data_IF_346789930575
#
_entry.id   IF_346789930575
#
_cell.length_a   1.000
_cell.length_b   1.000
_cell.length_c   1.000
_cell.angle_alpha   90.00
_cell.angle_beta   90.00
_cell.angle_gamma   90.00
#
_symmetry.space_group_name_H-M   'P 1'
#
loop_
_entity.id
_entity.type
_entity.pdbx_description
1 polymer ?
#
# COMPACT_ATOMS: atom_id res chain seq x y z
N UNK A 1 10.71 51.52 -23.20
CA UNK A 1 10.61 50.02 -22.77
C UNK A 1 9.01 49.43 -22.92
N UNK A 2 9.04 48.55 -24.00
CA UNK A 2 7.89 48.14 -24.10
C UNK A 2 7.56 47.00 -23.10
N UNK A 3 6.10 46.46 -22.63
CA UNK A 3 5.20 46.13 -22.01
C UNK A 3 5.82 44.40 -22.06
N UNK A 4 5.78 43.70 -20.51
CA UNK A 4 6.41 42.66 -20.74
C UNK A 4 5.20 41.47 -21.90
N UNK A 5 4.21 41.67 -21.73
CA UNK A 5 3.21 41.61 -22.43
C UNK A 5 3.34 41.52 -24.42
N UNK A 6 4.50 42.84 -24.90
CA UNK A 6 4.76 42.82 -25.94
C UNK A 6 5.79 41.95 -26.43
N UNK A 7 6.57 41.40 -25.23
CA UNK A 7 7.95 40.48 -25.69
C UNK A 7 7.49 39.02 -25.73
N UNK A 8 6.36 38.91 -24.79
CA UNK A 8 6.09 37.67 -25.02
C UNK A 8 5.32 37.20 -26.60
N UNK A 9 4.42 38.46 -27.27
CA UNK A 9 4.08 38.12 -28.09
C UNK A 9 4.83 38.17 -29.11
N UNK A 10 5.84 38.93 -28.94
CA UNK A 10 7.47 38.90 -30.16
C UNK A 10 8.04 37.12 -30.14
N UNK A 11 7.89 36.53 -29.18
CA UNK A 11 8.38 35.04 -29.01
C UNK A 11 7.41 34.52 -29.72
N UNK A 12 6.58 34.28 -30.14
CA UNK A 12 5.47 33.47 -30.39
C UNK A 12 4.72 32.36 -29.12
N UNK A 13 5.00 33.00 -27.99
CA UNK A 13 4.63 32.40 -26.62
C UNK A 13 3.06 33.04 -26.35
N UNK A 14 2.70 33.54 -26.61
CA UNK A 14 1.19 34.28 -27.05
C UNK A 14 0.26 33.57 -27.89
N UNK A 15 -0.52 32.46 -27.46
CA UNK A 15 -1.42 31.77 -28.85
C UNK A 15 -2.91 32.75 -28.73
N UNK A 16 -2.95 33.24 -30.67
CA UNK A 16 -4.23 33.88 -30.58
C UNK A 16 -5.27 32.56 -30.28
N UNK A 17 -6.43 33.17 -29.42
CA UNK A 17 -7.81 32.38 -28.83
C UNK A 17 -7.70 31.26 -28.89
N UNK A 18 -7.72 30.04 -27.67
CA UNK A 18 -8.01 28.72 -27.43
C UNK A 18 -8.82 28.48 -28.48
N UNK A 19 -9.41 27.47 -29.09
CA UNK A 19 -9.98 27.44 -29.59
C UNK A 19 -11.15 26.57 -28.97
N UNK A 20 -12.55 27.17 -29.18
CA UNK A 20 -13.67 26.66 -28.70
C UNK A 20 -13.88 24.52 -29.07
N UNK A 21 -13.57 24.21 -27.44
CA UNK A 21 -13.84 22.80 -27.24
C UNK A 21 -15.10 22.77 -27.57
N UNK A 22 -15.11 22.15 -28.80
CA UNK A 22 -16.55 21.28 -29.05
C UNK A 22 -16.67 20.14 -28.30
N UNK A 23 -17.83 19.94 -27.41
CA UNK A 23 -18.23 19.25 -26.66
C UNK A 23 -18.55 18.23 -27.75
N UNK A 24 -17.55 16.91 -27.11
CA UNK A 24 -17.28 15.76 -27.89
C UNK A 24 -18.58 15.08 -27.24
N UNK A 25 -19.56 14.65 -28.14
CA UNK A 25 -20.46 13.99 -27.57
C UNK A 25 -20.07 12.50 -27.00
N UNK A 26 -20.92 12.41 -26.05
CA UNK A 26 -20.45 10.93 -24.98
C UNK A 26 -20.02 9.72 -25.86
N UNK A 27 -18.80 9.26 -25.90
CA UNK A 27 -19.17 7.47 -26.81
C UNK A 27 -19.87 6.80 -26.32
N UNK A 28 -20.38 5.86 -27.66
CA UNK A 28 -21.84 5.15 -27.58
C UNK A 28 -21.26 4.03 -26.32
N UNK A 29 -21.78 3.48 -25.10
CA UNK A 29 -21.89 3.15 -24.66
C UNK A 29 -21.23 1.22 -25.01
N UNK A 30 -20.08 1.01 -24.98
CA UNK A 30 -20.16 -0.71 -25.69
C UNK A 30 -20.56 -1.44 -24.52
N UNK A 31 -21.39 -2.30 -25.32
CA UNK A 31 -22.47 -3.10 -24.53
C UNK A 31 -21.83 -3.87 -23.75
N UNK A 32 -20.75 -5.08 -24.58
CA UNK A 32 -19.79 -5.65 -23.63
C UNK A 32 -19.10 -5.19 -22.39
N UNK A 33 -18.27 -4.15 -22.47
CA UNK A 33 -18.03 -3.71 -21.29
C UNK A 33 -18.43 -3.44 -20.08
N UNK A 34 -19.61 -2.73 -20.48
CA UNK A 34 -20.97 -2.98 -19.86
C UNK A 34 -21.31 -4.08 -19.13
N UNK A 35 -21.29 -5.14 -19.71
CA UNK A 35 -21.57 -6.53 -19.50
C UNK A 35 -20.03 -7.17 -18.24
N UNK A 36 -19.13 -7.51 -18.77
CA UNK A 36 -17.94 -7.34 -18.16
C UNK A 36 -18.30 -7.14 -16.69
N UNK A 37 -18.08 -5.44 -16.33
CA UNK A 37 -18.36 -4.35 -15.26
C UNK A 37 -19.26 -4.96 -14.21
N UNK A 38 -20.51 -5.57 -14.71
CA UNK A 38 -21.81 -6.11 -13.98
C UNK A 38 -20.74 -7.14 -13.20
N UNK A 39 -20.72 -8.71 -14.15
CA UNK A 39 -19.78 -9.98 -13.58
C UNK A 39 -18.67 -9.64 -12.46
N UNK A 40 -17.62 -8.42 -12.95
CA UNK A 40 -17.09 -7.96 -11.85
C UNK A 40 -17.37 -7.69 -10.30
N UNK A 41 -18.68 -6.75 -10.41
CA UNK A 41 -19.38 -6.13 -9.25
C UNK A 41 -20.09 -7.39 -8.47
N UNK A 42 -20.66 -8.29 -9.28
CA UNK A 42 -21.43 -9.47 -8.68
C UNK A 42 -20.20 -10.51 -8.03
N UNK A 43 -19.18 -10.91 -8.60
CA UNK A 43 -18.12 -11.59 -8.39
C UNK A 43 -17.80 -10.68 -6.98
N UNK A 44 -17.38 -9.87 -7.09
CA UNK A 44 -16.51 -8.92 -6.05
C UNK A 44 -17.60 -8.90 -4.46
N UNK A 45 -19.19 -8.75 -4.67
CA UNK A 45 -20.09 -8.82 -3.81
C UNK A 45 -20.23 -10.40 -3.33
N UNK A 46 -20.51 -11.52 -4.40
CA UNK A 46 -19.81 -12.95 -3.89
C UNK A 46 -19.11 -12.97 -3.02
N UNK A 47 -17.34 -12.12 -3.24
CA UNK A 47 -16.31 -12.77 -2.45
C UNK A 47 -16.57 -12.13 -1.24
N UNK A 48 -16.91 -10.74 -1.46
CA UNK A 48 -16.88 -10.17 0.13
C UNK A 48 -17.97 -10.76 1.00
N UNK A 49 -18.88 -11.18 0.94
CA UNK A 49 -20.01 -11.98 1.26
C UNK A 49 -19.37 -13.50 2.46
N UNK A 50 -18.50 -13.50 1.84
CA UNK A 50 -17.37 -15.04 2.21
C UNK A 50 -16.42 -14.21 2.90
N UNK A 51 -15.69 -13.11 3.10
CA UNK A 51 -14.14 -12.82 3.52
C UNK A 51 -14.51 -12.19 5.02
N UNK A 52 -13.70 -12.48 5.71
CA UNK A 52 -13.50 -11.74 7.28
C UNK A 52 -13.53 -10.43 6.87
N UNK A 53 -14.52 -10.05 8.06
CA UNK A 53 -15.19 -8.60 8.33
C UNK A 53 -13.40 -7.76 8.86
N UNK A 54 -12.88 -6.77 8.22
CA UNK A 54 -12.18 -6.13 9.66
C UNK A 54 -13.40 -5.60 10.10
N UNK A 55 -13.00 -5.08 11.78
CA UNK A 55 -13.73 -4.00 12.52
C UNK A 55 -14.12 -2.53 12.25
N UNK A 56 -15.24 -2.16 12.23
CA UNK A 56 -15.41 -0.95 11.46
C UNK A 56 -15.28 -0.21 10.08
N UNK A 57 -15.06 -1.57 8.82
CA UNK A 57 -15.51 -1.91 7.81
C UNK A 57 -16.96 -2.08 6.66
N UNK A 58 -16.92 -1.40 5.76
CA UNK A 58 -17.95 -2.01 5.21
C UNK A 58 -17.50 -2.25 3.90
N UNK A 59 -18.38 -3.11 3.11
CA UNK A 59 -18.32 -3.48 1.57
C UNK A 59 -18.11 -1.69 1.07
N UNK A 60 -17.09 -1.59 0.21
CA UNK A 60 -17.57 -1.44 -1.00
C UNK A 60 -17.68 -1.20 -2.45
N UNK A 61 -18.47 -1.08 -3.04
CA UNK A 61 -18.50 -1.51 -4.35
C UNK A 61 -17.41 -1.20 -5.29
N UNK A 62 -17.58 -1.69 -6.23
CA UNK A 62 -15.85 -1.53 -7.39
C UNK A 62 -16.31 -0.03 -7.81
N UNK A 63 -17.07 0.10 -8.08
CA UNK A 63 -17.29 1.69 -8.80
C UNK A 63 -16.55 2.85 -7.68
N UNK A 64 -17.10 2.34 -6.60
CA UNK A 64 -16.86 3.08 -5.11
C UNK A 64 -15.45 3.28 -4.97
N UNK A 65 -14.95 1.88 -5.03
CA UNK A 65 -13.95 1.88 -5.08
C UNK A 65 -12.43 2.98 -5.89
N UNK A 66 -12.89 2.52 -7.15
CA UNK A 66 -12.58 3.15 -8.48
C UNK A 66 -12.41 4.76 -7.93
N UNK A 67 -13.64 5.71 -7.55
CA UNK A 67 -14.24 7.03 -7.79
C UNK A 67 -12.80 7.33 -6.19
N UNK A 68 -12.79 6.61 -5.26
CA UNK A 68 -11.60 7.02 -4.55
C UNK A 68 -10.26 7.29 -5.35
N UNK A 69 -9.85 6.78 -6.41
CA UNK A 69 -8.81 6.82 -6.41
C UNK A 69 -8.49 8.06 -8.09
N UNK A 70 -10.06 8.27 -8.22
CA UNK A 70 -9.84 9.20 -9.61
C UNK A 70 -9.58 10.50 -9.07
N UNK A 71 -9.08 11.52 -7.82
CA UNK A 71 -8.68 12.76 -7.65
C UNK A 71 -6.94 12.22 -7.51
N UNK A 72 -6.70 11.30 -7.32
CA UNK A 72 -5.14 10.62 -7.53
C UNK A 72 -4.42 9.95 -8.94
N UNK A 73 -5.27 9.79 -9.73
CA UNK A 73 -5.40 9.12 -10.95
C UNK A 73 -4.12 9.76 -11.89
N UNK A 74 -3.72 11.15 -11.54
CA UNK A 74 -3.00 11.87 -12.07
C UNK A 74 -1.13 11.15 -11.31
N UNK A 75 -1.03 10.92 -9.72
CA UNK A 75 0.05 10.61 -9.28
C UNK A 75 -0.10 9.06 -9.49
N UNK A 76 -1.26 8.15 -9.52
CA UNK A 76 -0.93 6.96 -9.88
C UNK A 76 -0.32 6.55 -11.14
N UNK A 77 -0.66 7.70 -12.30
CA UNK A 77 0.14 7.43 -13.56
C UNK A 77 1.66 8.14 -13.85
N UNK A 78 1.86 8.47 -13.01
CA UNK A 78 3.06 9.05 -13.12
C UNK A 78 3.69 8.74 -12.12
N UNK A 79 3.46 7.13 -11.12
CA UNK A 79 4.00 6.26 -10.24
C UNK A 79 4.65 5.33 -11.32
N UNK A 80 4.74 5.50 -12.66
CA UNK A 80 5.17 4.03 -13.23
C UNK A 80 6.15 4.34 -13.79
N UNK A 81 7.19 5.49 -14.00
CA UNK A 81 8.37 6.13 -14.50
C UNK A 81 9.68 5.89 -13.91
N UNK A 82 9.57 6.58 -13.08
CA UNK A 82 11.00 6.76 -12.02
C UNK A 82 11.13 5.75 -11.29
N UNK A 83 10.81 4.61 -10.67
CA UNK A 83 10.50 4.61 -9.28
C UNK A 83 10.81 2.39 -9.73
N UNK A 84 11.08 1.78 -8.69
CA UNK A 84 11.76 0.35 -9.03
C UNK A 84 10.22 -0.25 -8.83
N UNK A 85 9.00 -0.05 -8.16
CA UNK A 85 8.28 -1.06 -8.38
C UNK A 85 7.21 -0.04 -8.57
N UNK A 86 6.26 -0.95 -9.61
CA UNK A 86 4.74 -0.29 -10.61
C UNK A 86 4.20 -0.60 -9.36
N UNK A 87 2.30 0.30 -9.62
CA UNK A 87 1.51 -0.05 -8.41
C UNK A 87 0.41 -0.72 -9.67
N UNK A 88 0.78 -1.77 -9.31
CA UNK A 88 -0.95 -2.88 -9.79
C UNK A 88 -1.46 -2.58 -9.71
N UNK A 89 -2.75 -1.38 -10.53
CA UNK A 89 -3.98 -1.16 -9.99
C UNK A 89 -5.31 -1.99 -10.15
N UNK A 90 -5.02 -3.07 -11.28
CA UNK A 90 -5.83 -4.56 -11.07
C UNK A 90 -6.06 -4.94 -9.51
N UNK A 91 -5.04 -5.06 -9.00
CA UNK A 91 -4.90 -5.71 -7.75
C UNK A 91 -5.56 -5.06 -6.79
N UNK A 92 -5.43 -3.52 -7.04
CA UNK A 92 -6.46 -2.71 -5.69
C UNK A 92 -7.78 -3.14 -5.58
N UNK A 93 -8.31 -3.37 -6.47
CA UNK A 93 -9.73 -3.62 -6.70
C UNK A 93 -10.50 -4.94 -6.39
N UNK A 94 -9.63 -5.90 -6.79
CA UNK A 94 -10.15 -7.29 -7.18
C UNK A 94 -9.05 -7.84 -5.59
N UNK A 95 -9.56 -9.07 -5.28
CA UNK A 95 -11.15 -9.51 -5.90
C UNK A 95 -12.15 -9.09 -4.50
N UNK A 96 -12.01 -8.30 -3.86
CA UNK A 96 -13.33 -7.23 -3.54
C UNK A 96 -12.16 -6.18 -2.40
N UNK A 97 -13.55 -5.25 -1.98
CA UNK A 97 -13.47 -4.06 -0.96
C UNK A 97 -13.75 -3.42 0.16
N UNK A 98 -13.32 -3.72 1.38
CA UNK A 98 -13.57 -3.23 2.36
C UNK A 98 -13.08 -1.87 2.80
N UNK A 99 -13.92 -1.10 3.02
CA UNK A 99 -13.30 0.44 3.62
C UNK A 99 -13.59 1.05 4.95
N UNK A 100 -12.87 1.47 5.66
CA UNK A 100 -12.95 1.68 6.74
C UNK A 100 -12.94 3.80 6.73
N UNK A 101 -14.11 4.39 6.70
CA UNK A 101 -14.20 5.37 6.95
C UNK A 101 -13.79 6.66 8.37
N UNK A 102 -12.62 7.65 7.58
CA UNK A 102 -12.03 8.36 8.81
C UNK A 102 -10.55 7.40 9.58
N UNK A 103 -10.22 8.55 10.77
CA UNK A 103 -8.90 7.40 11.25
C UNK A 103 -9.13 6.81 12.13
N UNK A 104 -8.24 5.92 12.04
CA UNK A 104 -8.20 4.50 12.83
C UNK A 104 -6.90 4.32 13.76
N UNK A 105 -7.35 3.95 15.07
CA UNK A 105 -6.07 3.25 16.18
C UNK A 105 -6.25 1.64 15.88
N UNK A 106 -5.39 0.95 16.09
CA UNK A 106 -5.38 -0.10 16.04
C UNK A 106 -4.35 -0.71 17.53
N UNK A 107 -4.53 -1.74 18.15
CA UNK A 107 -3.15 -2.51 18.30
C UNK A 107 -2.47 -3.35 17.30
N UNK A 108 -3.26 -4.16 16.88
CA UNK A 108 -2.87 -4.82 15.83
C UNK A 108 -3.82 -4.73 14.69
N UNK A 109 -3.35 -5.45 13.09
CA UNK A 109 -3.86 -5.24 12.13
C UNK A 109 -3.13 -6.49 11.44
N UNK A 110 -3.80 -7.57 10.92
CA UNK A 110 -3.67 -8.21 10.53
C UNK A 110 -4.75 -9.19 9.40
N UNK A 111 -4.14 -8.88 8.20
CA UNK A 111 -4.64 -9.12 6.63
C UNK A 111 -4.54 -10.63 6.42
N UNK A 112 -5.42 -11.35 6.02
CA UNK A 112 -5.52 -12.45 5.68
C UNK A 112 -5.17 -12.91 3.96
N UNK A 113 -4.92 -14.07 3.60
CA UNK A 113 -4.70 -14.12 1.73
C UNK A 113 -6.18 -13.80 1.19
N UNK A 114 -7.21 -14.87 2.11
CA UNK A 114 -8.47 -15.17 1.25
C UNK A 114 -9.75 -13.35 1.57
N UNK A 115 -9.31 -12.62 2.24
CA UNK A 115 -9.86 -11.42 2.30
C UNK A 115 -9.96 -10.30 1.53
N UNK A 116 -10.89 -9.44 1.83
CA UNK A 116 -10.59 -8.20 0.78
C UNK A 116 -9.65 -7.33 0.77
N UNK A 117 -9.24 -6.71 -0.09
CA UNK A 117 -8.73 -5.30 0.15
C UNK A 117 -8.77 -4.78 1.46
N UNK A 118 -7.93 -3.95 1.68
CA UNK A 118 -8.82 -2.83 2.94
C UNK A 118 -8.21 -1.58 2.60
N UNK A 119 -8.92 -0.83 2.42
CA UNK A 119 -9.14 0.87 2.55
C UNK A 119 -9.21 1.68 3.54
N UNK A 120 -8.80 2.49 3.73
CA UNK A 120 -8.32 3.66 5.05
C UNK A 120 -8.82 4.65 4.79
N UNK A 121 -10.13 5.67 4.61
CA UNK A 121 -10.28 6.85 4.17
C UNK A 121 -9.95 7.98 5.10
N UNK A 122 -8.30 8.15 5.70
CA UNK A 122 -8.16 8.55 6.96
C UNK A 122 -6.76 8.21 7.12
N UNK A 123 -6.39 8.79 8.58
CA UNK A 123 -5.12 7.98 9.57
C UNK A 123 -5.22 6.56 9.88
N UNK A 124 -4.35 6.17 9.22
CA UNK A 124 -4.23 4.94 10.32
C UNK A 124 -2.57 4.53 11.05
N UNK A 125 -3.22 4.17 12.80
CA UNK A 125 -1.95 4.17 13.71
C UNK A 125 -2.20 2.73 14.28
N UNK A 126 -1.15 2.36 14.11
CA UNK A 126 -0.91 0.57 14.67
C UNK A 126 0.10 0.59 15.55
N UNK A 127 -0.22 0.61 16.80
CA UNK A 127 0.30 0.73 18.02
C UNK A 127 1.52 -0.61 18.10
N UNK A 128 0.99 -1.76 17.77
CA UNK A 128 2.04 -2.59 17.56
C UNK A 128 2.12 -2.86 15.95
N UNK A 129 1.82 -4.00 15.66
CA UNK A 129 1.83 -4.84 14.61
C UNK A 129 0.64 -4.46 13.18
N UNK A 130 1.15 -4.17 12.00
CA UNK A 130 0.90 -4.27 10.93
C UNK A 130 1.55 -5.61 10.26
N UNK A 131 0.76 -6.83 10.26
CA UNK A 131 0.94 -8.18 9.38
C UNK A 131 0.17 -8.19 7.98
N UNK A 132 0.80 -7.95 6.95
CA UNK A 132 0.57 -8.41 5.75
C UNK A 132 1.01 -9.43 5.15
N UNK A 133 0.60 -10.94 5.29
CA UNK A 133 1.09 -11.74 4.37
C UNK A 133 1.83 -11.87 3.32
N UNK A 134 2.44 -12.69 2.35
CA UNK A 134 2.57 -12.73 0.96
C UNK A 134 1.33 -13.25 0.93
N UNK A 135 1.19 -12.39 -0.78
CA UNK A 135 -0.34 -12.51 -1.13
C UNK A 135 -1.43 -12.75 -0.45
N UNK A 136 -1.05 -11.58 0.70
CA UNK A 136 -2.78 -10.90 1.22
C UNK A 136 -3.09 -9.76 0.48
N UNK A 137 -4.06 -9.55 0.10
CA UNK A 137 -4.68 -8.18 -0.61
C UNK A 137 -4.12 -7.40 0.02
N UNK A 138 -4.64 -6.12 -0.76
CA UNK A 138 -3.87 -5.13 -0.96
C UNK A 138 -4.19 -4.25 0.59
N UNK A 139 -3.53 -3.36 1.10
CA UNK A 139 -3.92 -1.96 1.49
C UNK A 139 -3.39 -0.89 1.41
N UNK A 140 -4.67 0.24 1.08
CA UNK A 140 -4.13 1.14 1.00
C UNK A 140 -5.12 2.14 1.86
N UNK A 141 -3.99 3.29 2.20
CA UNK A 141 -4.49 4.27 3.69
C UNK A 141 -4.23 5.22 2.55
N UNK A 142 -4.95 6.36 2.72
CA UNK A 142 -5.64 7.76 1.86
C UNK A 142 -5.34 8.75 2.90
N UNK A 143 -5.06 8.40 3.60
CA UNK A 143 -4.01 9.39 4.92
C UNK A 143 -2.47 9.07 4.99
N UNK A 144 -2.12 9.12 6.10
CA UNK A 144 -0.63 9.19 7.13
C UNK A 144 -0.71 7.60 7.39
N UNK A 145 -0.08 6.81 8.15
CA UNK A 145 0.49 5.39 8.56
C UNK A 145 1.62 5.26 9.30
N UNK A 146 0.89 5.64 10.30
CA UNK A 146 1.94 5.27 11.71
C UNK A 146 1.93 3.66 12.35
N UNK A 147 3.06 3.17 12.60
CA UNK A 147 2.92 1.74 13.46
C UNK A 147 4.60 1.48 13.67
N UNK A 148 4.49 0.75 14.57
CA UNK A 148 5.50 0.41 15.29
C UNK A 148 6.42 -0.57 14.45
N UNK A 149 5.62 -1.47 13.70
CA UNK A 149 6.36 -2.54 13.16
C UNK A 149 5.33 -2.85 11.63
N UNK A 150 5.57 -3.03 10.72
CA UNK A 150 5.07 -3.86 9.34
C UNK A 150 6.13 -4.58 9.06
N UNK A 151 5.30 -5.54 8.50
CA UNK A 151 5.36 -6.52 8.02
C UNK A 151 5.11 -7.32 6.40
N UNK A 152 5.34 -6.90 5.18
CA UNK A 152 4.22 -6.95 4.39
C UNK A 152 4.84 -7.98 3.18
N UNK A 153 4.65 -8.58 2.69
CA UNK A 153 4.51 -9.23 2.22
C UNK A 153 3.61 -9.09 0.55
N UNK A 154 2.65 -7.95 0.76
CA UNK A 154 1.93 -7.63 -0.58
C UNK A 154 1.74 -6.51 -0.86
N UNK A 155 0.59 -5.66 -1.49
CA UNK A 155 0.72 -4.87 -2.01
C UNK A 155 0.47 -3.13 -0.50
N UNK A 156 1.44 -2.78 -1.10
CA UNK A 156 0.84 -1.41 0.39
C UNK A 156 1.19 0.14 -0.26
N UNK A 157 -0.31 0.45 0.07
CA UNK A 157 -0.17 2.31 -0.71
C UNK A 157 -0.10 2.94 0.30
N UNK A 158 0.40 3.91 0.43
CA UNK A 158 0.30 4.94 1.60
C UNK A 158 -0.18 6.31 0.47
N UNK A 159 -0.95 7.14 0.69
CA UNK A 159 -0.62 8.38 0.02
C UNK A 159 -0.47 9.68 1.10
N UNK A 160 -0.23 9.53 2.22
CA UNK A 160 0.15 10.59 3.31
C UNK A 160 1.92 9.92 3.53
N UNK A 161 1.96 10.48 5.14
CA UNK A 161 3.47 9.77 5.28
C UNK A 161 3.10 9.05 5.92
N UNK A 162 4.54 8.11 6.02
CA UNK A 162 4.78 6.75 6.69
C UNK A 162 5.86 6.68 7.68
N UNK A 163 5.22 6.59 8.99
CA UNK A 163 6.16 6.51 9.91
C UNK A 163 6.22 5.25 10.93
N UNK A 164 7.33 4.56 10.59
CA UNK A 164 7.30 3.30 11.22
C UNK A 164 8.59 3.02 12.16
N UNK A 165 8.10 3.02 13.59
CA UNK A 165 9.32 3.61 14.28
C UNK A 165 10.13 2.46 14.56
N UNK A 166 10.01 1.14 14.37
CA UNK A 166 10.93 -0.22 14.76
C UNK A 166 10.96 -0.73 13.01
N UNK A 167 10.22 -1.41 12.61
CA UNK A 167 10.52 -2.25 11.43
C UNK A 167 10.02 -2.07 10.59
N UNK A 168 10.69 -2.09 9.21
CA UNK A 168 9.35 -2.30 8.08
C UNK A 168 9.93 -3.38 7.50
N UNK A 169 9.40 -4.38 7.31
CA UNK A 169 9.80 -5.58 6.40
C UNK A 169 9.37 -6.17 5.12
N UNK A 170 9.68 -6.27 4.18
CA UNK A 170 9.37 -6.57 2.89
C UNK A 170 9.57 -7.80 2.41
N UNK A 171 8.96 -8.82 1.80
CA UNK A 171 9.31 -10.14 1.30
C UNK A 171 8.28 -10.53 0.28
N UNK A 172 8.39 -9.88 -0.91
CA UNK A 172 7.67 -10.02 -2.41
C UNK A 172 8.57 -9.73 -3.76
N UNK A 173 8.55 -10.01 -4.40
CA UNK A 173 9.31 -9.45 -5.51
C UNK A 173 8.09 -8.88 -6.45
N UNK A 174 6.23 -9.01 -6.14
CA UNK A 174 5.00 -8.90 -6.98
C UNK A 174 4.56 -7.91 -7.02
N UNK A 175 4.93 -7.70 -5.38
CA UNK A 175 4.15 -6.56 -4.55
C UNK A 175 5.08 -5.59 -3.86
N UNK A 176 4.98 -4.21 -4.43
CA UNK A 176 5.58 -3.42 -3.76
C UNK A 176 4.70 -2.16 -2.74
N UNK A 177 5.77 -1.57 -1.54
CA UNK A 177 5.47 -0.78 -0.78
C UNK A 177 5.77 0.79 -1.19
N UNK A 178 4.63 1.18 -1.60
CA UNK A 178 4.57 2.83 -2.28
C UNK A 178 4.24 4.08 -1.32
N UNK A 179 4.54 4.89 -0.93
CA UNK A 179 4.68 5.98 -0.02
C UNK A 179 4.76 7.29 -0.63
N UNK A 180 3.55 7.80 -1.01
CA UNK A 180 3.97 9.22 -1.61
C UNK A 180 4.14 10.29 -0.75
N UNK A 181 3.90 10.46 0.43
CA UNK A 181 4.25 11.31 1.20
C UNK A 181 6.35 11.10 1.84
N UNK A 182 6.24 11.79 3.33
CA UNK A 182 7.31 11.53 3.99
C UNK A 182 7.11 9.85 4.26
N UNK A 183 8.84 9.16 4.29
CA UNK A 183 8.84 8.02 4.64
C UNK A 183 9.86 8.61 5.87
N UNK A 184 9.44 8.02 7.08
CA UNK A 184 10.30 7.92 8.55
C UNK A 184 10.72 6.15 9.09
N UNK A 185 11.47 5.75 8.71
CA UNK A 185 11.45 3.99 9.25
C UNK A 185 13.06 3.46 10.20
N UNK A 186 12.93 3.63 11.62
CA UNK A 186 13.94 2.55 12.16
C UNK A 186 14.67 1.68 11.73
N UNK A 187 14.44 0.75 10.65
CA UNK A 187 15.22 -0.34 10.06
C UNK A 187 14.33 -0.79 9.08
N UNK A 188 14.58 -0.57 7.58
CA UNK A 188 14.13 -1.29 6.80
C UNK A 188 14.98 -2.74 6.16
N UNK A 189 14.05 -3.36 6.47
CA UNK A 189 14.28 -4.85 5.71
C UNK A 189 13.58 -5.49 4.39
N UNK A 190 14.95 -5.44 3.01
CA UNK A 190 14.25 -5.38 1.92
C UNK A 190 14.95 -7.16 1.77
N UNK A 191 13.44 -8.11 1.75
CA UNK A 191 13.79 -9.51 1.22
C UNK A 191 13.36 -9.89 0.18
N UNK A 192 13.99 -10.60 -0.51
CA UNK A 192 13.96 -11.58 -2.34
C UNK A 192 13.20 -10.12 -2.99
N UNK A 193 14.34 -8.75 -2.47
CA UNK A 193 14.10 -7.73 -3.88
C UNK A 193 12.25 -7.22 -3.51
N UNK A 194 12.08 -7.53 -2.16
CA UNK A 194 10.90 -6.38 -2.49
C UNK A 194 10.86 -4.93 -2.14
N UNK A 195 10.07 -4.59 -3.26
CA UNK A 195 10.17 -3.12 -3.59
C UNK A 195 9.46 -2.40 -3.05
N UNK A 196 10.25 -1.02 -2.29
CA UNK A 196 9.98 0.31 -1.37
C UNK A 196 10.86 1.34 -2.76
N UNK A 197 9.17 2.10 -2.65
CA UNK A 197 8.84 3.55 -3.10
C UNK A 197 8.63 4.35 -2.76
N UNK A 198 9.54 5.41 -2.17
CA UNK A 198 9.52 6.30 -1.34
C UNK A 198 9.45 7.75 -2.67
N UNK A 199 8.47 8.52 -2.74
CA UNK A 199 8.32 9.37 -3.24
C UNK A 199 8.11 10.95 -2.96
N UNK A 200 8.10 11.15 -1.81
CA UNK A 200 8.64 11.97 -1.09
C UNK A 200 9.56 11.66 -0.39
N UNK A 201 10.65 13.08 0.41
CA UNK A 201 11.72 12.81 1.55
C UNK A 201 11.81 11.41 2.07
N UNK A 202 12.74 10.84 2.40
CA UNK A 202 13.07 9.47 3.04
C UNK A 202 14.22 9.57 4.24
N UNK A 203 14.19 9.52 5.48
CA UNK A 203 14.74 8.88 6.53
C UNK A 203 14.72 7.50 6.87
N UNK A 204 15.58 6.38 6.93
CA UNK A 204 15.95 5.82 7.18
C UNK A 204 17.27 5.75 7.95
N UNK A 205 16.98 4.67 9.33
CA UNK A 205 17.89 4.47 10.38
C UNK A 205 18.89 3.98 10.03
N UNK A 206 18.45 2.66 9.72
CA UNK A 206 18.97 1.12 8.90
C UNK A 206 18.45 0.34 7.95
N UNK A 207 19.42 0.16 6.70
CA UNK A 207 18.84 -0.06 5.45
C UNK A 207 19.55 -2.07 5.92
N UNK A 208 19.04 -3.12 6.08
CA UNK A 208 19.42 -4.71 5.01
C UNK A 208 18.63 -5.11 4.05
N UNK A 209 19.46 -5.52 3.62
CA UNK A 209 19.04 -6.48 2.15
C UNK A 209 19.34 -7.66 2.52
N UNK A 210 18.73 -8.82 2.04
CA UNK A 210 18.57 -10.11 2.69
C UNK A 210 17.88 -11.22 1.30
N UNK A 211 18.97 -12.09 0.76
CA UNK A 211 18.34 -12.66 -0.35
C UNK A 211 17.05 -13.59 0.20
N UNK A 212 17.41 -14.77 1.27
CA UNK A 212 16.87 -15.50 2.22
C UNK A 212 15.52 -14.68 3.05
N UNK A 213 14.69 -14.98 2.95
CA UNK A 213 13.47 -14.60 4.26
C UNK A 213 13.61 -14.62 5.46
N UNK A 214 14.02 -14.39 6.42
CA UNK A 214 13.86 -14.56 7.68
C UNK A 214 11.94 -14.59 7.91
N UNK A 215 11.94 -16.00 8.66
CA UNK A 215 10.73 -16.66 8.98
C UNK A 215 9.50 -15.84 9.56
N UNK A 216 9.77 -14.60 9.24
CA UNK A 216 8.46 -13.82 10.16
C UNK A 216 6.55 -13.91 9.73
N UNK A 217 6.79 -14.54 9.23
CA UNK A 217 5.55 -15.09 8.56
C UNK A 217 4.77 -16.23 9.56
N UNK A 218 5.91 -16.87 10.16
CA UNK A 218 5.15 -17.87 10.64
C UNK A 218 5.35 -17.30 12.38
N UNK A 219 5.41 -16.38 13.16
CA UNK A 219 5.05 -15.49 14.33
C UNK A 219 3.70 -15.29 13.63
N UNK A 220 3.29 -14.96 12.38
CA UNK A 220 1.92 -14.48 12.46
C UNK A 220 0.90 -15.23 12.18
N UNK A 221 1.10 -16.66 12.46
CA UNK A 221 -0.11 -17.92 12.12
C UNK A 221 -0.48 -18.53 13.38
N UNK A 222 -1.70 -17.44 13.41
CA UNK A 222 -2.75 -18.11 14.61
C UNK A 222 -2.62 -18.57 15.89
N UNK A 223 -3.47 -18.20 16.84
CA UNK A 223 -3.20 -18.78 18.26
C UNK A 223 -4.00 -19.97 17.96
N UNK A 224 -3.60 -20.68 18.54
CA UNK A 224 -3.61 -22.84 18.44
C UNK A 224 -2.29 -23.47 17.90
N UNK A 225 -1.95 -23.53 16.46
CA UNK A 225 -1.12 -23.79 15.87
C UNK A 225 0.05 -23.85 16.39
N UNK A 226 0.79 -25.33 16.96
CA UNK A 226 1.85 -25.55 17.81
C UNK A 226 2.82 -25.94 16.92
N UNK A 227 3.77 -24.76 16.60
CA UNK A 227 4.93 -25.08 16.01
C UNK A 227 6.04 -25.40 16.95
N UNK A 228 6.08 -26.20 18.09
CA UNK A 228 6.65 -27.04 18.70
C UNK A 228 7.50 -26.27 19.68
N UNK A 229 7.05 -24.79 19.48
CA UNK A 229 7.48 -23.39 20.97
C UNK A 229 6.03 -22.98 21.25
N UNK A 230 5.69 -23.46 22.86
CA UNK A 230 4.84 -22.29 23.34
C UNK A 230 5.04 -21.20 22.96
N UNK A 231 3.76 -20.52 22.73
CA UNK A 231 3.52 -19.48 23.21
C UNK A 231 2.73 -19.01 23.77
N UNK A 232 3.07 -17.93 25.14
CA UNK A 232 2.20 -17.83 26.39
C UNK A 232 1.02 -16.78 25.92
N UNK A 233 -0.03 -17.19 26.23
CA UNK A 233 -1.15 -16.30 25.25
C UNK A 233 -1.49 -14.81 26.52
N UNK A 234 -1.28 -14.77 27.54
CA UNK A 234 -0.84 -13.71 28.44
C UNK A 234 -0.19 -12.60 28.70
N UNK A 235 0.86 -12.62 27.64
CA UNK A 235 1.97 -11.85 27.43
C UNK A 235 2.06 -10.96 26.04
N UNK A 236 1.42 -11.43 24.87
CA UNK A 236 1.69 -11.12 23.42
C UNK A 236 3.27 -11.71 23.24
N UNK A 237 3.69 -11.49 22.62
CA UNK A 237 4.86 -11.94 22.32
C UNK A 237 6.23 -11.03 22.26
N UNK A 238 6.65 -10.97 23.33
CA UNK A 238 7.68 -10.71 24.11
C UNK A 238 9.26 -10.78 23.14
N UNK A 239 9.25 -11.46 22.44
CA UNK A 239 10.44 -11.83 21.28
C UNK A 239 9.82 -11.34 19.49
N UNK A 240 8.75 -10.99 19.55
CA UNK A 240 8.75 -10.09 18.55
C UNK A 240 10.15 -9.24 18.15
N UNK A 241 10.46 -7.93 18.84
CA UNK A 241 11.78 -7.44 19.06
C UNK A 241 12.76 -8.34 18.92
N UNK A 242 12.60 -9.11 19.87
CA UNK A 242 14.11 -10.20 19.60
C UNK A 242 14.44 -11.31 18.81
N UNK A 243 13.27 -11.77 18.44
CA UNK A 243 13.14 -12.42 16.99
C UNK A 243 13.32 -11.73 15.55
N UNK A 244 13.07 -10.46 15.24
CA UNK A 244 13.12 -9.91 14.43
C UNK A 244 14.81 -9.67 15.09
N UNK A 245 14.98 -8.88 16.31
CA UNK A 245 16.68 -9.10 16.31
C UNK A 245 17.74 -10.02 15.88
N UNK A 246 16.74 -10.97 16.29
CA UNK A 246 18.27 -12.57 16.28
C UNK A 246 17.77 -12.75 15.14
N UNK A 247 16.47 -12.55 14.27
CA UNK A 247 17.03 -12.67 12.57
C UNK A 247 18.08 -11.92 11.81
N UNK A 248 18.11 -10.79 12.31
CA UNK A 248 19.30 -9.50 11.69
C UNK A 248 20.52 -10.11 12.68
N UNK A 249 20.27 -10.47 13.65
CA UNK A 249 21.70 -10.88 14.05
C UNK A 249 22.32 -12.00 13.82
N UNK A 250 21.43 -13.15 13.12
CA UNK A 250 22.19 -14.64 12.60
C UNK A 250 22.41 -13.95 11.13
N UNK A 251 23.66 -14.09 11.22
CA UNK A 251 24.59 -13.67 10.21
C UNK A 251 24.85 -14.69 8.77
N UNK A 252 24.71 -14.03 7.90
CA UNK A 252 25.73 -14.13 7.31
C UNK A 252 25.91 -12.74 6.66
N UNK A 253 24.88 -11.77 6.14
CA UNK A 253 24.76 -10.39 4.81
C UNK A 253 24.53 -9.16 5.27
N UNK A 254 25.14 -8.96 6.20
CA UNK A 254 24.84 -7.59 6.87
C UNK A 254 25.99 -6.21 6.14
N UNK A 255 25.59 -6.21 4.98
CA UNK A 255 26.11 -5.15 4.46
C UNK A 255 25.75 -3.77 4.87
N UNK A 256 26.44 -3.01 5.97
CA UNK A 256 26.29 -1.63 6.57
C UNK A 256 26.68 -1.08 5.07
N UNK A 257 25.97 -0.12 4.94
CA UNK A 257 26.45 1.10 3.78
C UNK A 257 27.77 1.83 4.69
N UNK A 258 28.64 2.58 3.84
CA UNK A 258 29.81 3.22 4.05
C UNK A 258 29.31 4.54 4.34
#
# INVERSE_FOLDING_TARGET
MGSLKDQLLAKGLASKTAPATKAVAPAPIDPAAAHRAREEEAAAAAHASHSPRYPGARIATLAEARELFEPRAYDLRNLTGDVDGAVDIETLFLPSVQVIEGDVALDELRMTQEGSNLYVLGDLTITGRLLQPFRSNALVVFGSLRAHHVVTGAELLVFGDLEVARVLYGNCTNHATNVLGTARVGTLVSCKQHMFSFWGPRAIGELVRRHTPPNFEVYGIAPGIRTGRLIDPTIGDPYDEASIAAALHARDDIFVAP
#
